data_IF_240555531504
#
_entry.id   IF_240555531504
#
_cell.length_a   1.000
_cell.length_b   1.000
_cell.length_c   1.000
_cell.angle_alpha   90.00
_cell.angle_beta   90.00
_cell.angle_gamma   90.00
#
_symmetry.space_group_name_H-M   'P 1'
#
loop_
_entity.id
_entity.type
_entity.pdbx_description
1 polymer ?
#
# COMPACT_ATOMS: atom_id res chain seq x y z
N UNK A 1 -48.35 11.44 20.41
CA UNK A 1 -46.95 11.80 19.30
C UNK A 1 -46.29 10.27 19.40
N UNK A 2 -46.17 10.34 18.29
CA UNK A 2 -45.95 9.36 16.98
C UNK A 2 -44.17 9.06 17.27
N UNK A 3 -43.26 8.44 17.41
CA UNK A 3 -42.22 8.28 17.36
C UNK A 3 -41.65 7.87 15.86
N UNK A 4 -40.83 9.44 15.21
CA UNK A 4 -40.11 8.85 14.35
C UNK A 4 -39.13 8.32 14.38
N UNK A 5 -38.90 7.14 13.60
CA UNK A 5 -37.54 6.35 13.74
C UNK A 5 -37.11 6.67 12.23
N UNK A 6 -35.60 7.24 11.91
CA UNK A 6 -35.37 7.31 10.78
C UNK A 6 -35.30 5.85 9.86
N UNK A 7 -35.58 5.95 8.51
CA UNK A 7 -35.49 4.65 7.82
C UNK A 7 -34.18 4.24 7.55
N UNK A 8 -33.08 3.34 8.55
CA UNK A 8 -31.79 3.62 7.77
C UNK A 8 -31.99 3.04 6.39
N UNK A 9 -31.11 3.68 5.13
CA UNK A 9 -30.92 3.40 4.02
C UNK A 9 -30.24 2.07 4.09
N UNK A 10 -30.81 1.47 2.66
CA UNK A 10 -30.28 -0.50 3.21
C UNK A 10 -28.77 -0.38 2.80
N UNK A 11 -27.74 0.54 1.99
CA UNK A 11 -26.45 0.30 2.54
C UNK A 11 -25.58 0.14 3.34
N UNK A 12 -26.62 0.22 4.48
CA UNK A 12 -25.25 -0.05 5.74
C UNK A 12 -25.55 -1.31 6.41
N UNK A 13 -26.29 -2.19 5.52
CA UNK A 13 -26.42 -3.61 5.76
C UNK A 13 -25.74 -4.86 5.59
N UNK A 14 -24.12 -3.80 4.38
CA UNK A 14 -22.92 -4.71 4.48
C UNK A 14 -21.88 -4.62 5.13
N UNK A 15 -22.28 -4.69 6.77
CA UNK A 15 -21.11 -4.76 7.62
C UNK A 15 -20.97 -5.82 7.80
N UNK A 16 -19.77 -6.81 7.78
CA UNK A 16 -19.46 -8.40 7.85
C UNK A 16 -19.75 -8.42 8.88
N UNK A 17 -20.45 -9.25 9.65
CA UNK A 17 -20.55 -10.08 11.28
C UNK A 17 -19.21 -10.55 11.93
N UNK A 18 -19.18 -10.26 12.88
CA UNK A 18 -17.92 -9.78 14.04
C UNK A 18 -17.77 -11.13 14.28
N UNK A 19 -16.49 -12.07 14.39
CA UNK A 19 -16.34 -13.12 14.50
C UNK A 19 -16.51 -13.02 16.33
N UNK A 20 -18.18 -14.16 16.77
CA UNK A 20 -18.61 -14.43 17.67
C UNK A 20 -17.74 -15.20 19.00
N UNK A 21 -16.53 -15.86 18.45
CA UNK A 21 -15.78 -16.36 19.57
C UNK A 21 -15.04 -17.33 19.07
N UNK A 22 -13.98 -17.58 19.90
CA UNK A 22 -13.41 -18.84 19.78
C UNK A 22 -14.18 -19.87 20.19
N UNK A 23 -13.90 -21.20 18.88
CA UNK A 23 -14.09 -22.44 19.55
C UNK A 23 -13.69 -23.04 20.58
N UNK A 24 -14.47 -23.90 21.22
CA UNK A 24 -13.67 -24.59 22.06
C UNK A 24 -13.87 -26.43 22.51
N UNK A 25 -14.34 -26.70 21.68
CA UNK A 25 -15.37 -28.13 21.53
C UNK A 25 -13.57 -28.55 20.67
N UNK A 26 -13.53 -30.05 21.03
CA UNK A 26 -12.14 -31.14 20.50
C UNK A 26 -10.85 -31.12 21.41
N UNK A 27 -10.15 -32.09 21.39
CA UNK A 27 -8.87 -31.98 21.38
C UNK A 27 -7.56 -30.75 21.07
N UNK A 28 -7.50 -30.42 21.75
CA UNK A 28 -6.68 -29.27 21.27
C UNK A 28 -4.95 -29.66 20.99
N UNK A 29 -4.40 -29.66 19.89
CA UNK A 29 -3.32 -29.78 19.12
C UNK A 29 -2.58 -29.11 18.40
N UNK A 30 -1.23 -29.47 18.57
CA UNK A 30 -0.06 -28.04 17.82
C UNK A 30 0.20 -28.23 16.36
N UNK A 31 0.08 -27.22 15.78
CA UNK A 31 0.33 -26.80 14.53
C UNK A 31 1.37 -26.01 13.94
N UNK A 32 2.21 -26.44 13.52
CA UNK A 32 3.36 -25.35 12.81
C UNK A 32 2.17 -25.17 11.59
N UNK A 33 2.52 -23.26 11.02
CA UNK A 33 2.05 -22.81 9.79
C UNK A 33 2.96 -22.08 8.87
N UNK A 34 2.71 -21.65 7.92
CA UNK A 34 3.69 -20.82 7.18
C UNK A 34 3.42 -19.43 7.09
N UNK A 35 2.89 -18.90 8.32
CA UNK A 35 2.91 -17.68 9.05
C UNK A 35 4.17 -17.17 9.88
N UNK A 36 4.37 -16.08 9.14
CA UNK A 36 5.46 -15.06 10.22
C UNK A 36 4.93 -13.71 10.69
N UNK A 37 4.92 -14.16 11.93
CA UNK A 37 4.30 -12.79 12.73
C UNK A 37 5.45 -11.62 12.07
N UNK A 38 5.07 -10.60 11.84
CA UNK A 38 5.09 -9.11 12.12
C UNK A 38 4.97 -8.27 13.36
N UNK A 39 6.08 -8.49 13.94
CA UNK A 39 6.14 -7.84 15.62
C UNK A 39 6.08 -6.58 15.77
N UNK A 40 6.67 -5.43 14.47
CA UNK A 40 6.68 -4.08 14.56
C UNK A 40 6.55 -3.95 13.29
N UNK A 41 5.62 -2.64 12.93
CA UNK A 41 5.90 -1.96 11.94
C UNK A 41 6.48 -0.47 12.26
N UNK A 42 7.22 -0.10 11.73
CA UNK A 42 7.59 1.66 12.12
C UNK A 42 6.66 2.53 12.11
N UNK A 43 6.37 3.15 12.88
CA UNK A 43 5.34 4.24 13.40
C UNK A 43 5.61 5.24 11.82
N UNK A 44 6.26 5.11 10.89
CA UNK A 44 6.69 5.94 9.76
C UNK A 44 5.71 6.42 9.14
N UNK A 45 5.40 7.85 8.47
CA UNK A 45 4.25 8.24 7.54
C UNK A 45 4.39 7.40 6.17
N UNK A 46 3.77 6.75 5.65
CA UNK A 46 3.79 5.88 4.10
C UNK A 46 3.33 7.04 2.95
N UNK A 47 4.07 7.23 2.36
CA UNK A 47 3.87 8.30 1.75
C UNK A 47 3.75 7.96 0.00
N UNK A 48 2.10 7.98 -0.51
CA UNK A 48 1.98 7.33 -1.90
C UNK A 48 1.90 7.99 -3.10
N UNK A 49 2.88 7.70 -3.74
CA UNK A 49 2.76 8.65 -5.19
C UNK A 49 2.45 7.90 -6.44
N UNK A 50 1.47 9.43 -7.14
CA UNK A 50 1.04 8.25 -8.69
C UNK A 50 2.22 8.74 -9.66
N UNK A 51 2.74 7.36 -9.39
CA UNK A 51 3.90 7.65 -11.06
C UNK A 51 3.56 7.06 -12.21
N UNK A 52 3.45 8.05 -13.04
CA UNK A 52 3.25 7.84 -14.26
C UNK A 52 4.09 7.85 -15.08
N UNK A 53 4.92 6.38 -15.71
CA UNK A 53 5.87 6.04 -16.98
C UNK A 53 5.54 6.53 -18.51
N UNK A 54 6.28 7.54 -19.27
CA UNK A 54 5.93 7.16 -20.35
C UNK A 54 7.37 7.08 -21.48
N UNK A 55 6.70 6.42 -22.48
CA UNK A 55 5.88 5.96 -22.72
C UNK A 55 5.18 4.43 -22.22
N UNK A 56 4.43 3.69 -22.66
CA UNK A 56 3.77 2.78 -21.72
C UNK A 56 4.65 1.33 -21.87
N UNK A 57 4.87 1.04 -21.39
CA UNK A 57 5.60 -0.50 -21.60
C UNK A 57 5.45 -1.67 -20.97
N UNK A 58 5.93 -2.48 -21.05
CA UNK A 58 5.53 -3.67 -20.26
C UNK A 58 5.95 -3.87 -18.55
N UNK A 59 4.87 -4.06 -18.20
CA UNK A 59 5.39 -4.01 -16.23
C UNK A 59 6.85 -4.37 -15.81
N UNK A 60 7.14 -5.76 -16.49
CA UNK A 60 8.97 -6.32 -15.92
C UNK A 60 9.82 -5.03 -16.62
N UNK A 61 9.47 -4.08 -17.27
CA UNK A 61 10.12 -2.88 -18.48
C UNK A 61 10.45 -2.17 -16.86
N UNK A 62 9.61 -1.80 -16.56
CA UNK A 62 8.86 -0.94 -15.37
C UNK A 62 9.95 -0.75 -14.42
N UNK A 63 9.71 -1.87 -13.88
CA UNK A 63 10.63 -2.73 -12.76
C UNK A 63 12.12 -1.85 -12.87
N UNK A 64 12.27 -2.57 -13.86
CA UNK A 64 13.82 -2.11 -14.58
C UNK A 64 14.42 -0.85 -14.70
N UNK A 65 13.11 -0.62 -15.25
CA UNK A 65 13.44 1.11 -15.13
C UNK A 65 13.35 2.31 -13.94
N UNK A 66 12.36 1.20 -13.06
CA UNK A 66 12.48 2.11 -11.55
C UNK A 66 13.92 1.60 -10.54
N UNK A 67 14.54 0.71 -11.40
CA UNK A 67 15.15 0.31 -10.42
C UNK A 67 16.89 0.68 -11.28
N UNK A 68 16.79 1.13 -12.00
CA UNK A 68 17.50 2.44 -12.82
C UNK A 68 17.54 3.75 -12.38
N UNK A 69 16.08 4.41 -11.82
CA UNK A 69 16.44 5.16 -11.38
C UNK A 69 16.74 5.32 -9.79
N UNK A 70 16.55 4.52 -8.77
CA UNK A 70 16.96 4.51 -7.73
C UNK A 70 18.55 4.54 -7.89
N UNK A 71 19.15 3.47 -8.53
CA UNK A 71 20.85 3.44 -9.11
C UNK A 71 21.39 4.67 -9.44
N UNK A 72 20.45 5.93 -10.42
CA UNK A 72 21.42 6.89 -10.70
C UNK A 72 20.79 8.39 -9.73
N UNK A 73 19.61 8.28 -9.29
CA UNK A 73 19.07 9.10 -8.41
C UNK A 73 18.72 8.95 -7.02
N UNK A 74 19.68 7.81 -6.72
CA UNK A 74 19.26 7.27 -4.87
C UNK A 74 19.86 8.28 -4.02
N UNK A 75 21.48 9.06 -4.58
CA UNK A 75 21.29 10.18 -3.75
C UNK A 75 20.99 11.44 -4.31
N UNK A 76 20.67 11.66 -5.27
CA UNK A 76 20.39 13.41 -5.40
C UNK A 76 18.71 13.29 -5.39
N UNK A 77 17.93 12.91 -5.71
CA UNK A 77 16.74 13.17 -6.13
C UNK A 77 15.68 12.20 -5.23
N UNK A 78 15.99 11.25 -4.57
CA UNK A 78 15.90 10.70 -3.58
C UNK A 78 16.45 10.73 -2.15
N UNK A 79 17.61 11.72 -2.37
CA UNK A 79 18.28 11.96 -0.68
C UNK A 79 18.11 10.61 -0.34
N UNK A 80 18.89 9.32 -0.67
CA UNK A 80 19.09 8.13 -0.28
C UNK A 80 17.96 6.75 0.11
N UNK A 81 16.51 7.86 0.18
CA UNK A 81 15.10 7.44 0.21
C UNK A 81 15.11 5.61 -0.41
N UNK A 82 14.81 4.08 -0.31
CA UNK A 82 14.71 3.27 -0.97
C UNK A 82 13.05 3.78 -1.16
N UNK A 83 13.05 3.76 -1.99
CA UNK A 83 10.86 3.28 -2.54
C UNK A 83 10.68 1.85 -3.17
N UNK A 84 10.09 1.96 -3.32
CA UNK A 84 8.94 0.18 -3.23
C UNK A 84 8.29 0.90 -4.49
N UNK A 85 8.33 -0.10 -5.51
CA UNK A 85 7.06 0.30 -6.94
C UNK A 85 7.03 -1.02 -7.30
N UNK A 86 5.17 -1.20 -7.22
CA UNK A 86 4.92 -2.46 -7.37
C UNK A 86 4.65 -3.42 -8.76
N UNK A 87 5.57 -2.49 -9.91
CA UNK A 87 5.60 -2.50 -11.40
C UNK A 87 3.86 -2.20 -12.26
N UNK A 88 2.77 -1.58 -11.29
CA UNK A 88 1.65 -1.24 -11.96
C UNK A 88 1.93 0.14 -12.42
N UNK A 89 1.08 1.05 -13.29
CA UNK A 89 1.41 2.26 -13.77
C UNK A 89 0.58 3.41 -12.95
N UNK A 90 1.26 3.27 -11.70
CA UNK A 90 -0.04 4.35 -10.23
C UNK A 90 0.75 3.99 -9.38
N UNK A 91 1.80 3.07 -8.62
CA UNK A 91 1.95 3.04 -7.33
C UNK A 91 3.56 2.85 -6.51
N UNK A 92 3.94 3.98 -6.19
CA UNK A 92 5.41 3.61 -5.82
C UNK A 92 4.76 4.67 -4.49
N UNK A 93 5.92 3.77 -2.94
CA UNK A 93 5.62 3.79 -1.75
C UNK A 93 7.18 5.17 -1.82
N UNK A 94 7.12 5.55 -0.65
CA UNK A 94 8.38 6.68 -0.29
C UNK A 94 8.02 6.73 1.31
N UNK A 95 9.38 6.42 1.81
CA UNK A 95 8.90 6.93 3.71
C UNK A 95 9.12 7.82 3.89
N UNK A 96 9.59 8.75 3.03
CA UNK A 96 10.26 10.05 3.35
C UNK A 96 9.65 11.55 2.47
N UNK A 97 9.40 12.48 3.66
CA UNK A 97 8.28 13.83 3.21
C UNK A 97 9.49 14.84 1.81
N UNK A 98 9.95 14.62 0.87
CA UNK A 98 10.36 15.29 -0.18
C UNK A 98 9.62 15.10 -1.38
N UNK A 99 9.50 16.54 -1.77
CA UNK A 99 9.70 16.65 -3.50
C UNK A 99 10.58 15.88 -4.18
N UNK A 100 10.36 14.78 -4.61
CA UNK A 100 11.35 13.85 -5.60
C UNK A 100 10.90 14.44 -6.97
N UNK A 101 12.61 15.40 -7.49
CA UNK A 101 12.87 15.76 -8.95
C UNK A 101 12.96 15.09 -9.73
N UNK A 102 12.08 14.28 -10.02
CA UNK A 102 12.45 13.09 -11.04
C UNK A 102 12.60 13.45 -12.35
N UNK A 103 13.69 12.74 -13.41
CA UNK A 103 13.76 13.46 -14.58
C UNK A 103 12.51 13.04 -15.54
N UNK A 104 12.27 13.85 -16.40
CA UNK A 104 10.72 14.49 -17.68
C UNK A 104 9.91 13.27 -18.31
N UNK A 105 10.81 11.85 -18.13
CA UNK A 105 9.41 10.62 -18.19
C UNK A 105 9.11 10.24 -17.09
N UNK A 106 9.07 10.31 -15.92
CA UNK A 106 8.24 10.32 -15.08
C UNK A 106 7.69 11.21 -14.35
N UNK A 107 6.82 11.41 -14.37
CA UNK A 107 5.51 12.21 -13.19
C UNK A 107 5.13 11.86 -11.93
N UNK A 108 4.77 12.83 -11.06
CA UNK A 108 4.94 12.06 -9.85
C UNK A 108 3.86 13.38 -9.18
N UNK A 109 2.47 12.94 -8.82
CA UNK A 109 1.35 13.39 -7.87
C UNK A 109 1.60 12.45 -6.55
N UNK A 110 1.23 13.20 -5.58
CA UNK A 110 1.19 12.94 -4.30
C UNK A 110 -0.78 12.77 -4.03
N UNK A 111 -1.29 11.79 -3.26
CA UNK A 111 -2.14 11.66 -3.56
C UNK A 111 -3.06 11.76 -1.90
#
# INVERSE_FOLDING_TARGET
>A
MTQYYPKKSCLWLLEFARRPGLGSFGRATRVRTNFFEVTSLPDGNIMHYDATITPDVPPALNRRIFQELERIYGATALAGARPVYDGLLTRVFFSFERAVSLPKFITTREI
#
